data_IF_266995624313
#
_entry.id   IF_266995624313
#
_cell.length_a   1.000
_cell.length_b   1.000
_cell.length_c   1.000
_cell.angle_alpha   90.00
_cell.angle_beta   90.00
_cell.angle_gamma   90.00
#
_symmetry.space_group_name_H-M   'P 1'
#
loop_
_entity.id
_entity.type
_entity.pdbx_description
1 polymer ?
#
# COMPACT_ATOMS: atom_id res chain seq x y z
N UNK A 1 -27.90 -55.36 -14.71
CA UNK A 1 -28.67 -54.35 -15.56
C UNK A 1 -27.74 -52.63 -15.63
N UNK A 2 -27.74 -52.30 -16.85
CA UNK A 2 -26.76 -50.88 -17.04
C UNK A 2 -27.40 -49.95 -17.10
N UNK A 3 -28.01 -48.59 -16.37
CA UNK A 3 -28.50 -47.71 -16.73
C UNK A 3 -28.04 -46.85 -17.74
N UNK A 4 -28.68 -46.83 -19.30
CA UNK A 4 -28.60 -45.48 -19.86
C UNK A 4 -27.48 -45.45 -20.34
N UNK A 5 -27.24 -45.32 -22.07
CA UNK A 5 -26.96 -44.41 -22.53
C UNK A 5 -26.65 -42.70 -22.85
N UNK A 6 -25.11 -42.47 -22.83
CA UNK A 6 -25.36 -40.88 -22.87
C UNK A 6 -26.31 -40.39 -24.11
N UNK A 7 -26.88 -39.16 -23.74
CA UNK A 7 -27.61 -38.50 -25.28
C UNK A 7 -26.84 -38.27 -25.91
N UNK A 8 -26.43 -37.86 -27.53
CA UNK A 8 -25.20 -37.89 -28.23
C UNK A 8 -25.69 -36.48 -28.61
N UNK A 9 -26.61 -35.60 -28.46
CA UNK A 9 -26.76 -33.94 -28.87
C UNK A 9 -27.41 -32.78 -28.70
N UNK A 10 -26.61 -32.97 -27.32
CA UNK A 10 -26.97 -31.48 -26.59
C UNK A 10 -25.28 -31.26 -25.60
N UNK A 11 -24.15 -31.45 -26.27
CA UNK A 11 -22.99 -30.82 -25.75
C UNK A 11 -22.74 -30.95 -26.81
N UNK A 12 -21.90 -29.41 -27.09
CA UNK A 12 -21.31 -28.92 -28.37
C UNK A 12 -19.58 -29.58 -28.12
N UNK A 13 -18.64 -29.99 -29.02
CA UNK A 13 -17.87 -31.05 -29.13
C UNK A 13 -16.76 -30.40 -28.56
N UNK A 14 -16.55 -29.19 -28.30
CA UNK A 14 -15.23 -28.93 -27.44
C UNK A 14 -15.34 -28.63 -25.78
N UNK A 15 -16.68 -28.75 -25.78
CA UNK A 15 -17.18 -29.44 -23.83
C UNK A 15 -16.92 -30.39 -23.49
N UNK A 16 -15.71 -31.21 -22.99
CA UNK A 16 -15.76 -32.71 -22.45
C UNK A 16 -15.90 -32.68 -21.20
N UNK A 17 -16.26 -32.18 -20.70
CA UNK A 17 -16.90 -31.79 -19.31
C UNK A 17 -18.06 -33.50 -18.79
N UNK A 18 -17.23 -34.52 -17.56
CA UNK A 18 -18.58 -35.27 -17.55
C UNK A 18 -19.27 -34.54 -16.87
N UNK A 19 -21.10 -35.18 -17.20
CA UNK A 19 -22.04 -34.66 -16.39
C UNK A 19 -22.56 -35.31 -15.18
N UNK A 20 -22.27 -34.64 -14.23
CA UNK A 20 -22.43 -35.57 -12.63
C UNK A 20 -24.27 -35.37 -12.29
N UNK A 21 -24.55 -36.17 -11.38
CA UNK A 21 -25.68 -36.17 -11.20
C UNK A 21 -26.21 -34.61 -10.27
N UNK A 22 -27.24 -34.19 -9.64
CA UNK A 22 -27.19 -32.72 -9.02
C UNK A 22 -27.20 -32.64 -7.40
N UNK A 23 -27.04 -34.10 -7.35
CA UNK A 23 -26.81 -34.78 -5.77
C UNK A 23 -25.18 -34.46 -5.68
N UNK A 24 -23.90 -34.66 -6.84
CA UNK A 24 -22.87 -34.33 -6.60
C UNK A 24 -22.52 -32.73 -6.64
N UNK A 25 -21.36 -32.27 -5.44
CA UNK A 25 -21.36 -30.90 -5.75
C UNK A 25 -20.48 -29.93 -6.18
N UNK A 26 -20.86 -30.32 -7.83
CA UNK A 26 -19.76 -30.09 -8.48
C UNK A 26 -20.47 -29.15 -9.85
N UNK A 27 -19.50 -28.60 -10.29
CA UNK A 27 -20.07 -27.64 -11.70
C UNK A 27 -21.37 -26.73 -10.95
N UNK A 28 -22.34 -26.65 -11.78
CA UNK A 28 -23.48 -25.20 -11.15
C UNK A 28 -24.79 -25.62 -10.53
N UNK A 29 -24.32 -26.90 -9.69
CA UNK A 29 -24.63 -27.78 -8.81
C UNK A 29 -25.93 -26.88 -8.08
N UNK A 30 -25.13 -25.49 -7.14
CA UNK A 30 -26.15 -24.97 -6.65
C UNK A 30 -27.66 -24.43 -7.59
N UNK A 31 -27.29 -23.69 -9.01
CA UNK A 31 -28.26 -23.22 -9.53
C UNK A 31 -29.80 -24.32 -9.24
N UNK A 32 -28.95 -26.21 -9.88
CA UNK A 32 -30.04 -26.80 -10.19
C UNK A 32 -30.49 -27.26 -9.06
N UNK A 33 -30.29 -26.95 -8.16
CA UNK A 33 -30.88 -27.44 -6.64
C UNK A 33 -31.90 -26.62 -6.09
N UNK A 34 -31.80 -25.31 -6.71
CA UNK A 34 -32.80 -24.47 -6.35
C UNK A 34 -34.32 -25.12 -7.23
N UNK A 35 -34.32 -25.77 -8.27
CA UNK A 35 -35.49 -26.57 -8.68
C UNK A 35 -35.71 -27.36 -8.17
N UNK A 36 -34.58 -27.98 -7.52
CA UNK A 36 -34.99 -29.62 -7.02
C UNK A 36 -35.67 -29.99 -5.64
N UNK A 37 -36.45 -30.55 -4.66
CA UNK A 37 -36.88 -30.35 -3.65
C UNK A 37 -35.64 -30.71 -2.76
N UNK A 38 -35.76 -30.16 -1.72
CA UNK A 38 -34.29 -30.54 -0.65
C UNK A 38 -34.94 -32.04 0.21
N UNK A 39 -33.90 -32.48 0.84
CA UNK A 39 -33.47 -33.72 1.15
C UNK A 39 -34.26 -33.51 2.95
N UNK A 40 -35.09 -34.94 3.22
CA UNK A 40 -35.68 -34.54 4.56
C UNK A 40 -34.60 -34.78 5.69
N UNK A 41 -33.33 -35.00 5.46
CA UNK A 41 -32.45 -35.23 6.32
C UNK A 41 -31.74 -33.89 6.96
N UNK A 42 -31.51 -33.51 8.06
CA UNK A 42 -31.10 -32.05 8.46
C UNK A 42 -29.77 -32.54 9.34
N UNK A 43 -28.05 -31.93 8.66
CA UNK A 43 -27.25 -31.90 8.86
C UNK A 43 -27.11 -31.48 11.10
N UNK A 44 -26.08 -31.78 11.46
CA UNK A 44 -26.28 -31.57 12.99
C UNK A 44 -26.30 -30.19 13.27
N UNK A 45 -25.51 -29.12 11.98
CA UNK A 45 -25.34 -27.81 11.83
C UNK A 45 -26.76 -27.34 11.47
N UNK A 46 -27.78 -27.84 10.79
CA UNK A 46 -28.94 -27.49 11.09
C UNK A 46 -30.01 -27.45 11.85
N UNK A 47 -30.07 -28.39 12.78
CA UNK A 47 -30.11 -28.79 13.96
C UNK A 47 -30.11 -27.69 15.19
N UNK A 48 -28.42 -27.38 15.02
CA UNK A 48 -28.33 -26.65 16.30
C UNK A 48 -28.31 -25.43 15.62
N UNK A 49 -28.28 -24.89 14.62
CA UNK A 49 -28.01 -23.82 14.08
C UNK A 49 -29.69 -23.03 14.12
N UNK A 50 -30.25 -22.77 15.40
CA UNK A 50 -31.73 -21.66 15.09
C UNK A 50 -31.30 -20.21 14.60
N UNK A 51 -31.97 -19.65 13.32
CA UNK A 51 -32.05 -18.27 12.88
C UNK A 51 -32.84 -17.49 14.34
N UNK A 52 -32.35 -16.24 14.59
CA UNK A 52 -32.81 -15.89 15.75
C UNK A 52 -33.46 -14.59 14.52
N UNK A 53 -34.39 -14.79 14.11
CA UNK A 53 -35.13 -13.45 13.40
C UNK A 53 -35.23 -11.73 14.19
N UNK A 54 -34.49 -10.65 13.34
CA UNK A 54 -34.73 -9.57 14.56
C UNK A 54 -33.14 -8.92 15.28
N UNK A 55 -32.47 -10.65 15.74
CA UNK A 55 -31.39 -10.67 16.61
C UNK A 55 -29.89 -10.12 15.52
N UNK A 56 -29.66 -8.65 16.21
CA UNK A 56 -28.66 -8.33 15.69
C UNK A 56 -27.44 -8.57 16.45
N UNK A 57 -26.07 -8.69 15.91
CA UNK A 57 -24.95 -9.06 17.01
C UNK A 57 -24.88 -7.28 17.40
N UNK A 58 -24.40 -7.79 18.98
CA UNK A 58 -24.27 -6.78 20.01
C UNK A 58 -22.80 -5.70 19.32
N UNK A 59 -22.86 -4.82 18.45
CA UNK A 59 -21.69 -3.92 18.22
C UNK A 59 -21.37 -3.38 19.25
N UNK A 60 -21.54 -2.89 20.15
CA UNK A 60 -20.97 -1.91 21.50
C UNK A 60 -20.29 -2.87 22.26
N UNK A 61 -21.03 -3.92 22.53
CA UNK A 61 -20.25 -4.77 23.22
C UNK A 61 -18.68 -5.13 22.35
N UNK A 62 -19.09 -5.83 21.60
CA UNK A 62 -18.09 -5.65 20.29
C UNK A 62 -16.88 -5.36 19.95
N UNK A 63 -17.44 -3.89 19.77
CA UNK A 63 -16.49 -2.44 19.67
C UNK A 63 -15.95 -2.47 21.16
N UNK A 64 -16.02 -2.60 22.04
CA UNK A 64 -15.61 -2.15 23.75
C UNK A 64 -14.41 -2.93 24.64
N UNK A 65 -14.76 -4.47 23.73
CA UNK A 65 -13.83 -5.55 24.04
C UNK A 65 -12.86 -5.14 22.80
N UNK A 66 -13.02 -5.04 21.27
CA UNK A 66 -11.63 -4.27 20.69
C UNK A 66 -11.14 -3.47 21.02
N UNK A 67 -11.45 -2.24 21.81
CA UNK A 67 -11.15 -1.34 22.56
C UNK A 67 -9.93 -1.41 23.49
N UNK A 68 -10.52 -2.61 24.55
CA UNK A 68 -9.71 -3.13 25.57
C UNK A 68 -8.81 -4.06 25.24
N UNK A 69 -8.54 -4.40 23.82
CA UNK A 69 -7.35 -5.24 23.24
C UNK A 69 -6.50 -4.47 22.39
N UNK A 70 -6.51 -3.05 22.52
CA UNK A 70 -5.41 -2.23 21.87
C UNK A 70 -4.29 -2.28 22.35
N UNK A 71 -4.35 -2.55 23.70
CA UNK A 71 -3.29 -2.48 24.29
C UNK A 71 -2.47 -0.60 24.88
N UNK A 72 -1.25 -0.71 25.26
CA UNK A 72 -0.95 0.93 25.74
C UNK A 72 -0.14 1.04 24.62
N UNK A 73 -0.94 3.09 24.15
CA UNK A 73 -0.45 3.49 23.14
C UNK A 73 1.28 3.21 23.04
N UNK A 74 2.01 3.43 21.81
CA UNK A 74 3.28 3.61 21.91
C UNK A 74 4.35 4.77 22.57
N UNK A 75 3.48 5.39 22.79
CA UNK A 75 3.89 7.04 23.73
C UNK A 75 4.25 6.44 25.13
N UNK A 76 3.50 5.92 25.79
CA UNK A 76 4.08 5.46 26.99
C UNK A 76 5.19 4.28 27.39
N UNK A 77 5.79 3.49 26.17
CA UNK A 77 6.45 2.52 26.20
C UNK A 77 7.74 2.84 25.49
N UNK A 78 7.72 4.13 24.72
CA UNK A 78 9.13 3.47 24.08
C UNK A 78 9.27 5.65 23.88
N UNK A 79 8.34 6.24 24.77
CA UNK A 79 9.13 7.56 24.28
C UNK A 79 9.75 8.01 26.05
N UNK A 80 11.05 8.50 25.83
CA UNK A 80 11.90 9.26 27.04
C UNK A 80 11.22 10.39 27.22
N UNK A 81 11.33 10.82 28.28
CA UNK A 81 10.66 12.40 28.97
C UNK A 81 10.32 13.36 27.80
N UNK A 82 9.03 12.55 27.19
CA UNK A 82 8.45 12.89 26.61
C UNK A 82 8.91 13.55 25.17
N UNK A 83 10.04 13.02 24.78
CA UNK A 83 10.77 13.87 23.20
C UNK A 83 9.55 13.42 22.02
N UNK A 84 9.65 15.03 21.33
CA UNK A 84 8.71 14.56 20.09
C UNK A 84 9.72 13.75 19.28
N UNK A 85 9.36 12.83 18.36
CA UNK A 85 9.62 12.34 17.47
C UNK A 85 10.73 12.64 15.87
N UNK A 86 10.28 13.87 15.96
CA UNK A 86 11.02 14.69 15.08
C UNK A 86 11.55 15.59 15.71
N UNK A 87 12.21 15.74 17.03
CA UNK A 87 13.28 16.55 17.21
C UNK A 87 14.70 16.82 16.87
N UNK A 88 14.95 15.83 16.76
CA UNK A 88 16.59 15.69 16.09
C UNK A 88 16.85 15.19 14.55
N UNK A 89 17.01 16.05 14.01
CA UNK A 89 17.08 15.79 12.28
C UNK A 89 17.82 16.52 11.21
N UNK A 90 19.11 16.97 12.51
CA UNK A 90 20.51 17.33 11.84
C UNK A 90 21.40 16.06 12.51
N UNK A 91 22.13 15.56 11.69
CA UNK A 91 23.17 15.30 11.69
C UNK A 91 24.64 15.51 12.11
N UNK A 92 25.45 15.12 13.07
CA UNK A 92 26.73 15.84 13.45
C UNK A 92 27.79 16.34 12.65
N UNK A 93 27.89 15.19 11.40
CA UNK A 93 28.08 15.94 10.13
C UNK A 93 27.49 17.47 9.71
N UNK A 94 26.18 17.17 9.31
CA UNK A 94 25.72 18.43 8.76
C UNK A 94 25.72 19.50 9.72
N UNK A 95 25.75 19.47 11.07
CA UNK A 95 26.00 20.44 12.15
C UNK A 95 27.44 21.37 12.28
N UNK A 96 28.39 19.71 11.75
CA UNK A 96 29.84 20.66 11.88
C UNK A 96 29.95 21.14 10.35
N UNK A 97 30.17 20.81 9.44
CA UNK A 97 30.36 21.18 8.04
C UNK A 97 29.52 22.43 7.17
N UNK A 98 27.84 22.03 7.72
CA UNK A 98 27.37 23.05 6.78
C UNK A 98 27.29 24.52 7.67
N UNK A 99 26.95 23.77 8.72
CA UNK A 99 26.38 25.26 10.27
C UNK A 99 27.84 25.49 10.99
N UNK A 100 28.60 25.08 10.61
CA UNK A 100 29.95 25.47 11.30
C UNK A 100 30.04 24.89 12.87
N UNK A 101 28.78 24.16 13.63
CA UNK A 101 29.21 24.00 14.78
C UNK A 101 28.45 24.61 15.61
N UNK A 102 27.59 25.92 15.11
CA UNK A 102 27.08 27.25 16.17
C UNK A 102 26.03 26.23 16.66
N UNK A 103 25.51 26.27 18.31
CA UNK A 103 24.60 26.10 18.80
C UNK A 103 24.17 26.97 19.88
N UNK A 104 23.21 27.48 19.68
CA UNK A 104 22.81 28.30 21.17
C UNK A 104 22.43 27.67 22.06
N UNK A 105 22.02 26.84 22.59
CA UNK A 105 21.73 25.73 23.51
C UNK A 105 22.48 25.38 24.25
N UNK A 106 23.68 25.18 23.88
CA UNK A 106 25.43 25.07 24.75
C UNK A 106 25.59 26.28 25.71
N UNK A 107 25.82 25.51 26.58
CA UNK A 107 26.50 26.69 27.84
C UNK A 107 27.69 27.25 27.29
N UNK A 108 28.37 28.16 27.81
CA UNK A 108 29.37 28.92 27.26
C UNK A 108 30.67 28.86 27.65
N UNK A 109 30.42 28.00 28.78
CA UNK A 109 32.07 27.54 29.61
C UNK A 109 31.33 25.97 30.06
N UNK A 110 32.53 24.92 29.66
CA UNK A 110 32.85 23.73 29.95
C UNK A 110 33.42 23.11 31.13
N UNK A 111 32.88 22.24 32.10
CA UNK A 111 33.33 22.24 33.47
C UNK A 111 33.59 21.23 33.82
N UNK A 112 34.87 20.78 34.12
CA UNK A 112 35.64 19.32 34.57
C UNK A 112 34.84 18.88 35.67
N UNK A 113 34.12 17.25 35.45
CA UNK A 113 33.15 16.49 36.20
C UNK A 113 34.26 15.50 36.41
N UNK A 114 34.74 15.64 37.89
CA UNK A 114 35.90 14.49 38.10
C UNK A 114 35.08 12.93 38.28
N UNK A 115 34.22 12.83 38.41
CA UNK A 115 33.46 11.37 38.00
C UNK A 115 33.46 10.85 37.05
N UNK A 116 33.02 11.68 35.80
CA UNK A 116 33.24 11.30 34.40
C UNK A 116 34.62 10.84 34.17
N UNK A 117 35.66 12.04 34.36
CA UNK A 117 36.97 12.53 34.06
C UNK A 117 36.53 12.86 32.59
N UNK A 118 35.65 13.59 32.18
CA UNK A 118 35.34 14.38 31.40
C UNK A 118 35.30 15.87 31.23
N UNK A 119 35.26 16.44 30.36
CA UNK A 119 34.38 17.92 30.17
C UNK A 119 33.18 18.46 29.99
N UNK A 120 32.31 18.80 30.89
CA UNK A 120 31.21 18.45 30.77
C UNK A 120 29.94 20.21 30.37
N UNK A 121 29.64 20.07 29.55
CA UNK A 121 28.88 19.24 28.82
C UNK A 121 29.73 18.98 27.43
N UNK A 122 29.29 17.89 27.08
CA UNK A 122 29.99 17.51 25.68
C UNK A 122 29.08 18.40 24.48
N UNK A 123 29.36 18.40 23.20
CA UNK A 123 28.82 19.44 22.37
C UNK A 123 27.18 17.87 21.77
N UNK A 124 27.97 16.86 21.67
CA UNK A 124 27.04 15.56 21.78
C UNK A 124 25.72 15.69 22.61
N UNK A 125 26.05 16.24 23.46
CA UNK A 125 24.72 16.07 24.69
C UNK A 125 23.80 16.96 24.67
N UNK A 126 23.98 17.81 23.42
CA UNK A 126 23.06 19.26 23.49
C UNK A 126 22.87 18.73 22.22
N UNK A 127 21.79 18.32 21.38
CA UNK A 127 21.38 18.35 19.79
C UNK A 127 20.87 19.68 19.34
N UNK A 128 21.27 19.75 18.01
CA UNK A 128 21.08 21.50 17.52
C UNK A 128 19.62 20.76 16.98
N UNK A 129 18.68 21.85 17.73
CA UNK A 129 17.33 21.80 17.65
C UNK A 129 17.09 23.03 16.46
N UNK A 130 17.20 22.40 14.65
CA UNK A 130 16.75 23.27 14.32
C UNK A 130 15.99 21.89 13.16
N UNK A 131 15.36 23.10 12.12
CA UNK A 131 14.52 21.74 10.59
C UNK A 131 16.24 21.48 9.99
N UNK A 132 15.86 20.51 9.45
CA UNK A 132 16.69 19.83 8.07
C UNK A 132 17.27 20.67 7.35
N UNK A 133 18.42 20.83 6.68
CA UNK A 133 19.33 21.83 5.85
C UNK A 133 18.48 21.23 4.53
N UNK A 134 18.12 19.70 3.89
CA UNK A 134 17.39 19.79 3.13
C UNK A 134 17.41 19.84 1.62
N UNK A 135 18.75 20.83 0.91
CA UNK A 135 19.29 21.34 0.00
C UNK A 135 18.41 21.14 -1.10
N UNK A 136 17.26 21.78 -0.89
CA UNK A 136 16.45 21.90 -1.95
C UNK A 136 15.63 20.66 -2.60
N UNK A 137 15.88 19.41 -1.89
CA UNK A 137 15.50 17.89 -2.04
C UNK A 137 13.90 18.10 -2.34
N UNK A 138 13.39 18.22 -0.78
CA UNK A 138 12.25 18.12 -0.71
C UNK A 138 11.19 19.05 -2.01
N UNK A 139 11.83 20.24 -2.21
CA UNK A 139 11.15 21.17 -3.31
C UNK A 139 11.40 20.78 -4.93
N UNK A 140 12.58 19.61 -5.36
CA UNK A 140 12.41 19.11 -6.70
C UNK A 140 11.87 17.98 -6.11
N UNK A 141 11.22 17.29 -4.85
CA UNK A 141 10.67 16.01 -5.15
C UNK A 141 8.74 16.44 -4.79
N UNK A 142 8.68 17.81 -4.57
CA UNK A 142 7.61 17.90 -4.34
C UNK A 142 7.03 18.73 -5.85
N UNK A 143 7.47 19.10 -6.71
CA UNK A 143 7.74 19.62 -8.34
C UNK A 143 7.61 18.60 -8.46
N UNK A 144 8.34 17.21 -8.99
CA UNK A 144 8.03 15.54 -9.25
C UNK A 144 6.90 15.47 -8.93
N UNK A 145 6.34 15.35 -7.63
CA UNK A 145 4.95 15.06 -7.74
C UNK A 145 3.74 15.78 -7.98
N UNK A 146 4.04 16.89 -7.83
CA UNK A 146 2.64 17.62 -8.45
C UNK A 146 2.94 17.96 -9.70
N UNK A 147 4.07 17.35 -10.70
CA UNK A 147 3.74 17.48 -12.03
C UNK A 147 2.74 16.03 -12.59
N UNK A 148 1.84 16.65 -13.28
CA UNK A 148 0.85 15.74 -13.64
C UNK A 148 1.38 14.75 -14.40
N UNK A 149 1.17 13.18 -14.40
CA UNK A 149 1.60 12.32 -15.22
C UNK A 149 0.57 12.73 -17.01
N UNK A 150 0.96 13.38 -17.35
CA UNK A 150 1.10 13.39 -18.60
C UNK A 150 1.72 12.18 -19.15
N UNK A 151 0.72 11.41 -19.30
CA UNK A 151 0.83 10.52 -20.83
C UNK A 151 0.58 9.63 -21.14
N UNK A 152 -0.57 9.50 -21.76
CA UNK A 152 -2.01 8.31 -22.25
C UNK A 152 -0.33 8.13 -23.23
N UNK A 153 -0.06 7.19 -23.40
CA UNK A 153 0.58 6.61 -24.48
C UNK A 153 1.67 6.88 -25.04
N UNK A 154 2.54 7.53 -24.02
CA UNK A 154 3.85 7.78 -24.81
C UNK A 154 4.92 6.82 -24.87
N UNK A 155 5.26 6.18 -25.46
CA UNK A 155 6.31 5.25 -25.70
C UNK A 155 7.45 6.07 -25.11
N UNK A 156 8.69 5.17 -24.58
CA UNK A 156 9.85 5.78 -24.46
C UNK A 156 10.68 5.91 -25.42
N UNK A 157 10.49 5.68 -27.02
CA UNK A 157 10.89 6.25 -27.76
C UNK A 157 10.16 7.35 -28.35
N UNK A 158 8.90 7.83 -28.28
CA UNK A 158 8.41 9.22 -28.62
C UNK A 158 8.40 10.05 -27.85
N UNK A 159 9.13 9.71 -26.37
CA UNK A 159 9.39 10.89 -25.03
C UNK A 159 10.91 10.68 -25.48
N UNK A 160 11.77 10.31 -25.67
CA UNK A 160 13.25 10.33 -26.12
C UNK A 160 13.97 10.85 -27.00
N UNK A 161 13.31 10.75 -28.00
CA UNK A 161 13.55 11.26 -29.32
C UNK A 161 12.40 12.66 -29.97
N UNK A 162 13.07 13.30 -29.56
CA UNK A 162 12.87 15.32 -30.23
C UNK A 162 12.81 14.43 -31.81
N UNK A 163 11.22 15.41 -32.37
CA UNK A 163 10.70 15.36 -33.59
C UNK A 163 11.71 16.55 -34.03
N UNK A 164 12.68 16.13 -34.91
CA UNK A 164 13.17 16.95 -35.81
C UNK A 164 12.58 17.05 -36.67
N UNK A 165 12.62 19.21 -37.10
CA UNK A 165 11.57 19.32 -38.36
C UNK A 165 11.67 19.00 -39.10
N UNK A 166 10.93 18.75 -40.50
CA UNK A 166 10.72 18.65 -41.53
C UNK A 166 11.80 18.44 -42.71
N UNK A 167 12.22 19.80 -42.45
CA UNK A 167 13.22 20.03 -42.99
C UNK A 167 14.55 19.17 -42.95
N UNK A 168 14.63 18.70 -42.07
CA UNK A 168 16.06 17.29 -42.11
C UNK A 168 15.71 15.94 -42.69
N UNK A 169 14.30 15.91 -42.82
CA UNK A 169 14.82 14.70 -43.59
C UNK A 169 14.49 14.68 -45.07
N UNK A 170 15.01 13.76 -45.81
CA UNK A 170 15.18 13.17 -46.75
C UNK A 170 14.41 13.95 -48.13
N UNK A 171 14.80 13.84 -49.43
CA UNK A 171 13.69 14.64 -50.18
C UNK A 171 12.84 13.47 -50.30
N UNK A 172 12.80 12.48 -50.31
CA UNK A 172 12.09 11.19 -50.70
C UNK A 172 10.63 11.23 -49.90
N UNK A 173 11.65 11.04 -48.44
CA UNK A 173 10.40 11.16 -47.12
C UNK A 173 9.85 12.48 -47.01
N UNK A 174 10.00 13.40 -47.50
CA UNK A 174 9.37 14.67 -47.61
C UNK A 174 8.41 14.61 -48.89
N UNK A 175 8.36 13.71 -49.85
CA UNK A 175 7.52 13.80 -51.05
C UNK A 175 5.84 12.58 -50.41
N UNK A 176 6.07 11.89 -49.50
CA UNK A 176 5.41 10.96 -49.21
C UNK A 176 4.31 11.53 -47.99
N UNK A 177 4.40 12.92 -47.59
CA UNK A 177 3.66 14.01 -46.38
C UNK A 177 2.90 15.07 -47.36
N UNK A 178 2.17 14.82 -48.42
CA UNK A 178 0.81 15.67 -48.57
C UNK A 178 -0.35 15.42 -48.22
N UNK A 179 -0.91 16.16 -47.76
CA UNK A 179 -2.45 16.39 -47.23
C UNK A 179 -3.19 16.13 -47.98
N UNK A 180 -4.01 14.81 -48.35
CA UNK A 180 -5.29 14.93 -48.83
C UNK A 180 -6.12 15.65 -48.02
N UNK A 181 -6.89 16.56 -48.86
CA UNK A 181 -8.24 17.71 -48.88
C UNK A 181 -9.31 16.92 -48.67
#
# INVERSE_FOLDING_TARGET
>A
MFPGCPQPWSNPSWRIEPKYSTRVLIGNWAEERRKVRKPSFLSTFQKDFVPFPGHKADTITRSYYMRRTEGLPYKHLMTHHEERKHRNLISSYDDHFSRHGYNPALPPLRSWNGQKLVWLPEKSDFPLLAPPTNYGLFESLMKKWHEPKTEWMNSVYTTSYVRHPVSTRSQHERLSHFPHG
#
